data_IF_405996106583
#
_entry.id   IF_405996106583
#
_cell.length_a   1.000
_cell.length_b   1.000
_cell.length_c   1.000
_cell.angle_alpha   90.00
_cell.angle_beta   90.00
_cell.angle_gamma   90.00
#
_symmetry.space_group_name_H-M   'P 1'
#
loop_
_entity.id
_entity.type
_entity.pdbx_description
1 polymer ?
#
# COMPACT_ATOMS: atom_id res chain seq x y z
N UNK A 1 25.72 -30.72 63.98
CA UNK A 1 25.22 -31.03 62.54
C UNK A 1 23.85 -30.92 62.59
N UNK A 2 22.95 -29.71 62.10
CA UNK A 2 22.91 -28.21 61.69
C UNK A 2 22.34 -27.31 62.33
N UNK A 3 22.66 -26.09 62.70
CA UNK A 3 21.26 -25.39 63.19
C UNK A 3 20.41 -24.77 62.39
N UNK A 4 19.31 -24.07 63.42
CA UNK A 4 18.34 -23.61 63.33
C UNK A 4 18.50 -22.04 63.25
N UNK A 5 18.88 -21.85 61.85
CA UNK A 5 18.82 -19.87 61.75
C UNK A 5 17.54 -19.34 62.00
N UNK A 6 17.35 -19.15 62.82
CA UNK A 6 16.31 -18.06 63.06
C UNK A 6 16.38 -16.67 62.11
N UNK A 7 15.38 -16.41 61.72
CA UNK A 7 15.47 -15.21 60.36
C UNK A 7 14.83 -14.22 61.94
N UNK A 8 15.80 -13.43 62.21
CA UNK A 8 15.53 -12.08 62.63
C UNK A 8 14.62 -11.06 61.70
N UNK A 9 13.43 -10.63 62.34
CA UNK A 9 12.84 -9.36 61.91
C UNK A 9 13.97 -8.26 61.97
N UNK A 10 14.06 -7.45 61.13
CA UNK A 10 14.95 -6.21 61.14
C UNK A 10 14.20 -5.14 60.62
N UNK A 11 13.59 -4.87 61.90
CA UNK A 11 12.87 -3.15 61.38
C UNK A 11 13.70 -2.24 60.76
N UNK A 12 13.91 -2.18 59.75
CA UNK A 12 14.42 -0.94 59.14
C UNK A 12 13.37 0.02 59.36
N UNK A 13 13.01 1.19 60.10
CA UNK A 13 12.49 2.45 60.54
C UNK A 13 13.00 3.12 59.36
N UNK A 14 13.00 2.95 58.01
CA UNK A 14 13.08 3.90 56.88
C UNK A 14 11.61 4.57 57.18
N UNK A 15 11.51 5.79 57.19
CA UNK A 15 10.08 6.77 57.18
C UNK A 15 10.00 6.55 55.24
N UNK A 16 8.88 5.80 55.05
CA UNK A 16 8.39 5.64 53.75
C UNK A 16 7.45 6.94 54.06
N UNK A 17 7.61 8.25 52.96
CA UNK A 17 6.33 8.68 52.82
C UNK A 17 5.60 8.23 51.65
N UNK A 18 4.18 7.66 52.12
CA UNK A 18 3.33 6.60 51.28
C UNK A 18 3.04 7.38 49.92
N UNK A 19 3.49 8.46 49.59
CA UNK A 19 3.08 8.78 48.37
C UNK A 19 4.44 9.46 46.85
N UNK A 20 4.93 7.77 47.11
CA UNK A 20 6.00 8.07 45.82
C UNK A 20 6.72 6.16 45.11
N UNK A 21 4.89 5.68 45.75
CA UNK A 21 5.40 4.16 45.59
C UNK A 21 4.77 4.06 44.07
N UNK A 22 5.16 4.51 42.86
CA UNK A 22 4.91 4.49 41.30
C UNK A 22 4.00 3.25 41.10
N UNK A 23 4.66 2.23 41.88
CA UNK A 23 3.96 0.80 41.89
C UNK A 23 2.61 0.98 42.11
N UNK A 24 2.45 0.96 43.16
CA UNK A 24 1.27 1.68 44.11
C UNK A 24 0.23 2.24 43.87
N UNK A 25 0.68 3.45 43.24
CA UNK A 25 0.07 4.46 42.47
C UNK A 25 -0.62 3.92 40.63
N UNK A 26 0.09 3.50 40.29
CA UNK A 26 -0.39 2.85 39.37
C UNK A 26 -1.50 1.59 39.12
N UNK A 27 -0.56 0.52 40.25
CA UNK A 27 -1.37 -0.93 39.72
C UNK A 27 -2.50 -1.12 41.01
N UNK A 28 -2.84 -0.12 42.06
CA UNK A 28 -3.42 -0.32 43.31
C UNK A 28 -4.40 0.49 43.34
N UNK A 29 -4.14 1.91 42.74
CA UNK A 29 -4.78 3.31 42.66
C UNK A 29 -5.11 3.72 41.58
N UNK A 30 -4.27 3.75 40.53
CA UNK A 30 -4.21 4.16 39.44
C UNK A 30 -5.56 3.61 38.54
N UNK A 31 -5.90 3.93 37.18
CA UNK A 31 -6.66 3.66 36.44
C UNK A 31 -6.26 2.57 35.61
N UNK A 32 -5.68 1.56 35.78
CA UNK A 32 -4.75 0.50 34.87
C UNK A 32 -6.33 -0.18 34.05
N UNK A 33 -6.32 -0.04 32.99
CA UNK A 33 -7.42 -0.92 32.14
C UNK A 33 -6.72 -1.83 31.46
N UNK A 34 -6.98 -3.44 31.28
CA UNK A 34 -5.79 -4.26 30.81
C UNK A 34 -6.94 -4.73 29.62
N UNK A 35 -6.00 -5.44 28.49
CA UNK A 35 -6.64 -6.12 27.73
C UNK A 35 -6.54 -7.83 28.16
N UNK A 36 -7.98 -7.97 28.01
CA UNK A 36 -8.71 -9.54 28.15
C UNK A 36 -7.38 -10.84 27.56
N UNK A 37 -7.47 -10.02 26.34
CA UNK A 37 -6.24 -10.81 25.57
C UNK A 37 -5.37 -9.91 24.93
N UNK A 38 -4.00 -9.73 24.76
CA UNK A 38 -3.48 -8.81 23.91
C UNK A 38 -4.01 -9.11 22.29
N UNK A 39 -4.00 -7.82 21.50
CA UNK A 39 -4.70 -7.78 20.40
C UNK A 39 -3.14 -8.55 19.44
N UNK A 40 -3.05 -9.44 18.50
CA UNK A 40 -1.98 -9.99 17.35
C UNK A 40 -1.90 -8.90 16.55
N UNK A 41 -2.62 -8.05 16.63
CA UNK A 41 -2.14 -6.95 15.51
C UNK A 41 -3.08 -5.65 15.91
N UNK A 42 -2.24 -4.54 16.17
CA UNK A 42 -2.69 -2.77 16.25
C UNK A 42 -3.38 -2.48 14.63
N UNK A 43 -4.02 -2.83 13.59
CA UNK A 43 -3.89 -2.55 12.32
C UNK A 43 -5.34 -2.57 11.90
N UNK A 44 -5.57 -2.06 11.10
CA UNK A 44 -7.09 -1.79 10.14
C UNK A 44 -6.96 -1.86 8.73
N UNK A 45 -7.59 -2.77 7.82
CA UNK A 45 -7.64 -2.78 6.66
C UNK A 45 -8.00 -1.38 5.97
N UNK A 46 -7.49 -0.35 5.63
CA UNK A 46 -8.06 0.93 4.85
C UNK A 46 -9.08 0.30 4.06
N UNK A 47 -9.10 -0.54 3.00
CA UNK A 47 -9.76 -0.90 1.92
C UNK A 47 -11.01 -1.60 2.35
N UNK A 48 -11.01 -1.77 3.60
CA UNK A 48 -12.38 -2.11 4.25
C UNK A 48 -12.45 -0.79 4.88
N UNK A 49 -12.23 0.37 4.95
CA UNK A 49 -13.04 1.52 5.78
C UNK A 49 -14.16 1.61 6.37
N UNK A 50 -15.21 0.78 5.35
CA UNK A 50 -16.54 0.78 5.93
C UNK A 50 -17.05 0.36 6.60
N UNK A 51 -16.11 -1.10 6.89
CA UNK A 51 -17.02 -2.50 7.63
C UNK A 51 -15.94 -3.07 8.54
N UNK A 52 -14.35 -2.13 8.63
CA UNK A 52 -13.24 -2.89 9.49
C UNK A 52 -13.63 -2.17 10.88
N UNK A 53 -13.48 -3.41 11.90
CA UNK A 53 -13.58 -2.86 13.21
C UNK A 53 -11.89 -3.41 13.66
N UNK A 54 -11.58 -3.17 14.89
CA UNK A 54 -11.27 -3.08 15.85
C UNK A 54 -11.86 -3.27 17.38
N UNK A 55 -11.96 -4.91 17.87
CA UNK A 55 -12.71 -5.22 18.94
C UNK A 55 -11.99 -6.00 19.72
N UNK A 56 -12.00 -5.60 21.08
CA UNK A 56 -11.07 -6.96 21.56
C UNK A 56 -11.81 -6.33 23.08
N UNK A 57 -11.50 -7.89 24.13
CA UNK A 57 -12.09 -7.60 25.73
C UNK A 57 -10.97 -6.72 26.37
N UNK A 58 -11.75 -5.42 27.13
CA UNK A 58 -10.93 -4.99 27.93
C UNK A 58 -11.49 -5.44 29.90
N UNK A 59 -10.55 -5.14 30.29
CA UNK A 59 -10.98 -5.23 32.13
C UNK A 59 -10.68 -4.77 32.74
N UNK A 60 -10.82 -4.68 33.96
CA UNK A 60 -10.52 -3.93 35.21
C UNK A 60 -10.30 -4.26 36.38
N UNK A 61 -8.62 -4.77 36.59
CA UNK A 61 -7.96 -5.65 37.69
C UNK A 61 -8.05 -4.99 38.93
N UNK A 62 -8.46 -3.69 38.97
CA UNK A 62 -8.90 -3.57 40.18
C UNK A 62 -10.31 -3.15 41.40
N UNK A 63 -11.00 -3.35 40.19
CA UNK A 63 -12.16 -3.31 40.27
C UNK A 63 -12.30 -1.74 41.15
N UNK A 64 -11.72 -0.54 40.30
CA UNK A 64 -12.10 0.48 41.10
C UNK A 64 -12.46 1.50 39.77
N UNK A 65 -12.19 1.41 38.19
CA UNK A 65 -12.80 2.18 37.61
C UNK A 65 -13.94 2.62 37.88
N UNK A 66 -14.44 4.03 37.44
CA UNK A 66 -15.99 4.58 37.32
C UNK A 66 -15.96 4.94 36.00
N UNK A 67 -14.94 5.55 35.00
CA UNK A 67 -15.15 5.70 33.68
C UNK A 67 -13.49 5.42 32.89
N UNK A 68 -13.78 5.04 32.08
CA UNK A 68 -12.58 4.92 30.71
C UNK A 68 -12.71 5.36 29.44
N UNK A 69 -12.06 6.67 29.42
CA UNK A 69 -12.41 7.47 28.48
C UNK A 69 -11.15 7.69 27.75
N UNK A 70 -11.11 7.51 26.23
CA UNK A 70 -10.05 6.91 25.19
C UNK A 70 -10.14 8.50 24.23
N UNK A 71 -9.58 9.10 24.29
CA UNK A 71 -8.77 10.18 23.42
C UNK A 71 -8.17 9.84 22.25
N UNK A 72 -8.99 10.06 21.03
CA UNK A 72 -8.57 9.90 19.83
C UNK A 72 -7.08 10.51 19.24
N UNK A 73 -6.40 10.64 18.48
CA UNK A 73 -5.10 11.95 18.37
C UNK A 73 -4.54 11.40 16.73
N UNK A 74 -5.00 11.99 15.77
CA UNK A 74 -4.67 11.94 14.68
C UNK A 74 -3.67 13.04 13.79
N UNK A 75 -2.83 12.83 13.52
CA UNK A 75 -1.98 13.81 13.18
C UNK A 75 -2.25 15.15 14.23
N UNK A 76 -2.53 16.52 13.58
CA UNK A 76 -2.59 18.00 14.18
C UNK A 76 -4.08 17.65 14.87
N UNK A 77 -4.79 16.68 14.66
CA UNK A 77 -6.35 16.42 15.40
C UNK A 77 -6.42 15.91 16.59
N UNK A 78 -7.34 16.59 17.72
CA UNK A 78 -7.50 15.44 18.89
C UNK A 78 -9.06 15.69 19.07
N UNK A 79 -9.50 14.77 19.30
CA UNK A 79 -11.04 14.20 19.58
C UNK A 79 -10.85 13.49 21.08
N UNK A 80 -11.46 14.77 22.13
CA UNK A 80 -11.63 14.03 23.43
C UNK A 80 -12.34 13.30 23.48
N UNK A 81 -12.76 12.45 24.48
CA UNK A 81 -13.66 11.09 24.68
C UNK A 81 -14.13 10.33 23.54
N UNK A 82 -13.45 9.82 22.41
CA UNK A 82 -13.83 9.05 21.49
C UNK A 82 -14.86 8.00 21.45
N UNK A 83 -14.36 7.04 22.96
CA UNK A 83 -14.69 6.13 23.28
C UNK A 83 -14.82 6.36 24.87
N UNK A 84 -16.39 6.39 25.60
CA UNK A 84 -16.58 6.01 26.71
C UNK A 84 -16.73 5.03 27.58
N UNK A 85 -15.84 3.65 28.15
CA UNK A 85 -16.69 2.68 29.16
C UNK A 85 -16.99 2.98 30.64
N UNK A 86 -17.98 2.66 30.82
CA UNK A 86 -18.66 2.63 32.81
C UNK A 86 -18.49 1.60 33.06
N UNK A 87 -18.66 0.48 32.47
CA UNK A 87 -18.89 -1.15 33.06
C UNK A 87 -17.49 -1.86 32.72
N UNK A 88 -17.25 -2.30 33.02
CA UNK A 88 -16.20 -3.62 32.99
C UNK A 88 -16.29 -5.03 33.84
N UNK A 89 -16.15 -6.21 33.07
CA UNK A 89 -15.44 -6.23 31.62
C UNK A 89 -16.56 -5.68 30.88
N UNK A 90 -15.47 -5.56 29.65
CA UNK A 90 -16.35 -4.70 28.61
C UNK A 90 -15.62 -5.23 27.04
N UNK A 91 -16.53 -4.79 25.93
CA UNK A 91 -15.93 -4.98 24.82
C UNK A 91 -15.07 -3.93 24.35
N UNK A 92 -13.66 -3.56 24.10
CA UNK A 92 -13.78 -2.15 23.37
C UNK A 92 -13.76 -2.28 21.82
N UNK A 93 -14.75 -1.58 21.15
CA UNK A 93 -15.48 -1.95 19.33
C UNK A 93 -14.78 0.19 18.97
N UNK A 94 -13.50 -0.29 18.27
CA UNK A 94 -13.50 1.17 17.26
C UNK A 94 -13.85 0.44 15.66
N UNK A 95 -14.37 1.73 15.14
CA UNK A 95 -14.85 1.28 13.63
C UNK A 95 -14.04 2.56 13.31
N UNK A 96 -13.78 1.89 11.60
CA UNK A 96 -13.41 2.35 10.39
C UNK A 96 -14.16 3.69 10.28
N UNK A 97 -15.66 3.67 10.19
CA UNK A 97 -16.64 4.96 9.97
C UNK A 97 -16.39 5.80 11.24
N UNK A 98 -16.96 5.10 12.38
CA UNK A 98 -16.58 6.00 13.90
C UNK A 98 -15.68 6.52 13.55
N UNK A 99 -14.03 6.31 13.35
CA UNK A 99 -13.09 7.38 13.01
C UNK A 99 -12.65 8.48 12.27
N UNK A 100 -13.35 8.19 11.30
CA UNK A 100 -13.85 9.23 9.84
C UNK A 100 -14.75 9.71 10.31
N UNK A 101 -15.80 9.77 11.17
CA UNK A 101 -16.94 10.49 11.25
C UNK A 101 -16.78 11.45 12.82
N UNK A 102 -15.61 10.75 13.62
CA UNK A 102 -14.89 11.64 14.40
C UNK A 102 -13.71 12.68 14.02
N UNK A 103 -13.44 11.91 13.51
CA UNK A 103 -12.30 13.50 12.31
C UNK A 103 -12.81 14.48 11.64
N UNK A 104 -13.86 14.04 11.43
CA UNK A 104 -14.59 14.55 10.06
C UNK A 104 -13.48 14.11 8.49
N UNK A 105 -13.45 13.03 8.40
CA UNK A 105 -12.53 13.13 7.14
C UNK A 105 -13.30 12.07 6.20
N UNK A 106 -13.23 12.33 5.03
CA UNK A 106 -13.38 11.18 4.21
C UNK A 106 -12.08 10.66 4.26
N UNK A 107 -12.49 8.79 3.41
CA UNK A 107 -11.59 8.13 2.86
C UNK A 107 -10.39 8.69 2.20
N UNK A 108 -10.26 9.60 1.44
CA UNK A 108 -9.19 10.22 0.42
C UNK A 108 -8.82 11.34 1.01
N UNK A 109 -8.97 11.58 2.07
CA UNK A 109 -8.39 12.61 3.13
C UNK A 109 -7.47 11.74 4.22
N UNK A 110 -7.23 10.55 4.46
CA UNK A 110 -6.91 9.41 5.23
C UNK A 110 -5.44 9.89 4.42
N UNK A 111 -4.38 9.87 5.31
CA UNK A 111 -2.90 9.72 4.96
C UNK A 111 -2.57 8.45 6.37
N UNK A 112 -2.14 6.93 5.32
CA UNK A 112 -2.42 5.73 6.17
C UNK A 112 -1.01 5.53 6.86
N UNK A 113 -0.25 6.49 6.83
CA UNK A 113 1.12 6.56 7.32
C UNK A 113 1.04 7.40 8.30
N UNK A 114 0.10 8.01 8.62
CA UNK A 114 0.10 8.57 10.22
C UNK A 114 -0.63 7.79 10.59
N UNK A 115 -0.42 7.67 12.47
CA UNK A 115 -1.24 6.56 13.08
C UNK A 115 -2.44 7.00 13.96
N UNK A 116 -3.00 6.35 14.34
CA UNK A 116 -4.13 6.92 15.44
C UNK A 116 -3.89 6.74 16.46
N UNK A 117 -3.14 7.88 17.28
CA UNK A 117 -2.73 7.13 19.11
C UNK A 117 -3.97 7.51 19.85
N UNK A 118 -3.91 6.50 20.68
CA UNK A 118 -5.04 6.50 21.81
C UNK A 118 -4.29 6.43 23.17
N UNK A 119 -5.29 7.77 24.01
CA UNK A 119 -4.56 7.93 25.16
C UNK A 119 -5.62 7.87 26.02
N UNK A 120 -6.29 7.11 27.22
CA UNK A 120 -7.14 7.03 28.29
C UNK A 120 -6.75 7.87 29.28
N UNK A 121 -8.14 8.66 29.83
CA UNK A 121 -7.78 9.23 31.15
C UNK A 121 -9.20 8.37 31.58
N UNK A 122 -8.56 7.92 32.88
CA UNK A 122 -9.50 6.69 33.85
C UNK A 122 -9.70 7.86 35.20
N UNK A 123 -10.48 7.47 35.70
CA UNK A 123 -11.60 8.19 36.49
C UNK A 123 -11.74 6.49 37.80
N UNK A 124 -11.18 6.93 38.68
CA UNK A 124 -11.39 5.49 39.36
C UNK A 124 -12.11 6.28 41.03
N UNK A 125 -12.67 5.55 42.01
CA UNK A 125 -13.18 5.98 43.40
C UNK A 125 -11.69 6.68 44.08
N UNK A 126 -10.59 6.81 43.46
CA UNK A 126 -9.45 6.97 44.65
C UNK A 126 -9.09 8.45 43.67
N UNK A 127 -9.19 8.94 42.30
CA UNK A 127 -8.97 10.11 41.50
C UNK A 127 -9.17 9.77 39.74
N UNK A 128 -8.41 10.80 39.67
CA UNK A 128 -8.50 10.73 37.79
C UNK A 128 -6.91 10.71 37.57
N UNK A 129 -6.88 9.53 36.65
CA UNK A 129 -5.54 9.38 36.16
C UNK A 129 -5.07 8.95 34.62
N UNK A 130 -4.43 10.13 34.17
CA UNK A 130 -4.34 10.12 32.49
C UNK A 130 -3.23 9.54 32.15
N UNK A 131 -3.18 8.02 31.02
CA UNK A 131 -2.10 7.65 31.04
C UNK A 131 -1.49 8.24 29.74
N UNK A 132 -1.47 9.64 29.78
CA UNK A 132 -0.34 9.89 28.88
C UNK A 132 1.02 9.61 29.64
N UNK A 133 2.20 9.86 28.73
CA UNK A 133 3.35 9.48 29.45
C UNK A 133 3.94 10.84 30.12
N UNK A 134 4.76 10.06 31.57
CA UNK A 134 5.41 11.65 32.18
C UNK A 134 6.15 12.43 31.43
N UNK A 135 5.94 13.82 31.08
CA UNK A 135 6.84 14.87 30.55
C UNK A 135 7.71 15.42 31.47
N UNK A 136 8.64 15.12 32.23
CA UNK A 136 9.23 16.11 33.39
C UNK A 136 10.39 17.03 32.77
N UNK A 137 9.00 18.20 32.97
CA UNK A 137 10.52 19.30 32.23
C UNK A 137 11.25 20.21 33.90
N UNK A 138 12.67 19.46 33.49
CA UNK A 138 13.83 19.51 35.05
C UNK A 138 13.89 21.19 35.06
N UNK A 139 13.73 22.19 33.96
CA UNK A 139 13.27 23.11 34.31
C UNK A 139 12.88 24.09 35.30
N UNK A 140 11.51 23.64 35.53
CA UNK A 140 10.41 23.98 36.10
C UNK A 140 10.25 23.05 36.92
N UNK A 141 10.51 22.14 36.87
CA UNK A 141 10.48 21.13 38.29
C UNK A 141 8.90 20.79 38.21
N UNK A 142 8.11 20.59 36.89
CA UNK A 142 6.61 20.12 36.62
C UNK A 142 6.88 18.66 35.72
N UNK A 143 5.86 17.49 35.93
CA UNK A 143 5.17 17.26 34.97
C UNK A 143 4.37 18.17 34.19
N UNK A 144 4.64 17.98 32.81
CA UNK A 144 3.52 18.73 31.55
C UNK A 144 3.28 17.49 30.85
N UNK A 145 3.35 16.28 30.82
CA UNK A 145 2.82 15.14 30.72
C UNK A 145 1.53 13.99 31.51
N UNK A 146 1.10 13.13 31.34
CA UNK A 146 0.20 12.18 32.01
C UNK A 146 1.09 11.48 33.67
N UNK A 147 0.50 11.00 33.76
CA UNK A 147 0.56 10.09 35.16
C UNK A 147 1.39 8.89 34.72
N UNK A 148 1.23 8.41 33.41
CA UNK A 148 1.46 6.99 32.85
C UNK A 148 3.17 6.92 32.79
N UNK A 149 3.35 6.35 34.00
CA UNK A 149 4.95 5.79 34.45
C UNK A 149 5.36 5.12 33.29
N UNK A 150 6.83 5.14 32.74
CA UNK A 150 7.21 4.26 32.11
C UNK A 150 7.49 2.86 31.88
N UNK A 151 7.49 1.87 32.94
CA UNK A 151 7.26 0.80 33.59
C UNK A 151 6.06 0.03 32.96
N UNK A 152 5.16 0.72 33.00
CA UNK A 152 3.37 0.69 32.34
C UNK A 152 3.93 0.16 30.87
N UNK A 153 4.33 0.95 30.01
CA UNK A 153 4.39 1.19 28.45
C UNK A 153 5.26 0.14 28.55
N UNK A 154 6.89 -0.18 29.10
CA UNK A 154 8.28 -1.28 28.85
C UNK A 154 8.03 -2.31 28.85
N UNK A 155 6.90 -2.99 29.89
CA UNK A 155 6.72 -4.20 29.92
C UNK A 155 5.43 -4.87 29.70
N UNK A 156 5.71 -5.43 28.83
CA UNK A 156 4.28 -6.27 27.77
C UNK A 156 3.72 -7.15 28.87
N UNK A 157 4.43 -7.47 29.68
CA UNK A 157 3.64 -8.03 30.89
C UNK A 157 2.75 -7.70 31.52
N UNK A 158 2.28 -6.09 31.24
CA UNK A 158 1.02 -5.89 32.09
C UNK A 158 -0.48 -5.64 30.95
N UNK A 159 0.16 -5.84 29.70
CA UNK A 159 -0.92 -6.04 29.27
C UNK A 159 -1.84 -5.04 29.26
N UNK A 160 -1.41 -3.77 29.02
CA UNK A 160 -2.26 -2.37 29.12
C UNK A 160 -3.20 -2.20 27.82
N UNK A 161 -4.40 -1.59 28.28
CA UNK A 161 -4.95 -0.81 27.11
C UNK A 161 -5.27 0.29 27.18
N UNK A 162 -4.52 1.55 28.08
CA UNK A 162 -4.73 2.68 28.25
C UNK A 162 -3.84 3.48 27.58
N UNK A 163 -2.90 3.51 26.46
CA UNK A 163 -2.13 4.02 25.99
C UNK A 163 -1.87 3.00 24.14
N UNK A 164 -2.31 3.03 23.30
CA UNK A 164 -1.92 2.50 22.05
C UNK A 164 -2.12 3.42 20.81
N UNK A 165 -1.77 2.90 19.58
CA UNK A 165 -1.59 3.15 18.21
C UNK A 165 -2.31 2.41 17.40
N UNK A 166 -3.36 2.41 16.44
CA UNK A 166 -3.65 2.08 15.26
C UNK A 166 -3.12 2.28 14.63
N UNK A 167 -2.77 1.28 13.08
CA UNK A 167 -2.11 1.65 11.90
C UNK A 167 -3.38 1.38 10.96
N UNK A 168 -3.72 2.45 10.15
CA UNK A 168 -4.11 2.00 9.02
C UNK A 168 -2.78 0.81 8.08
N UNK A 169 -3.57 0.09 6.95
CA UNK A 169 -2.63 -0.49 6.17
C UNK A 169 -3.57 -0.55 4.75
N UNK A 170 -3.10 -0.32 3.90
CA UNK A 170 -2.99 -1.32 2.78
C UNK A 170 -2.28 -2.81 2.82
N UNK A 171 -3.29 -3.95 2.31
CA UNK A 171 -2.72 -4.82 2.31
C UNK A 171 -1.78 -4.96 0.50
N UNK A 172 -0.77 -5.77 0.53
CA UNK A 172 -0.10 -6.02 -0.66
C UNK A 172 -1.12 -6.65 -1.83
N UNK A 173 -0.68 -6.37 -2.51
CA UNK A 173 -1.57 -6.28 -4.07
C UNK A 173 -0.93 -8.24 -4.51
N UNK A 174 -1.86 -8.52 -5.00
CA UNK A 174 -2.57 -9.96 -5.37
C UNK A 174 -1.96 -10.34 -6.54
N UNK A 175 -1.56 -10.83 -7.45
CA UNK A 175 -1.91 -10.91 -9.10
C UNK A 175 -3.02 -11.88 -8.72
N UNK A 176 -3.67 -11.18 -9.63
CA UNK A 176 -5.08 -12.03 -10.74
C UNK A 176 -4.84 -12.33 -12.04
N UNK A 177 -3.93 -11.46 -12.65
CA UNK A 177 -3.80 -11.89 -13.79
C UNK A 177 -2.85 -11.06 -14.79
N UNK A 178 -1.97 -11.32 -15.49
CA UNK A 178 -0.97 -10.41 -16.05
C UNK A 178 0.12 -11.09 -17.29
N UNK A 179 0.98 -10.65 -17.85
CA UNK A 179 2.04 -10.92 -18.36
C UNK A 179 3.54 -9.48 -18.08
N UNK A 180 4.75 -10.55 -18.20
CA UNK A 180 6.08 -10.40 -17.93
C UNK A 180 6.75 -10.89 -19.17
N UNK A 181 5.33 -11.03 -20.14
CA UNK A 181 5.96 -11.24 -21.41
C UNK A 181 7.01 -12.33 -21.65
N UNK A 182 6.86 -13.37 -20.76
CA UNK A 182 7.69 -14.56 -19.96
C UNK A 182 7.32 -15.73 -21.29
N UNK A 183 5.73 -15.18 -21.00
CA UNK A 183 5.30 -16.77 -22.14
C UNK A 183 5.68 -16.62 -23.42
N UNK A 184 5.48 -15.35 -24.53
CA UNK A 184 6.04 -14.89 -25.96
C UNK A 184 7.57 -15.52 -26.10
N UNK A 185 7.68 -15.72 -27.19
CA UNK A 185 9.16 -15.43 -27.95
C UNK A 185 9.90 -14.34 -27.95
N UNK A 186 10.76 -14.15 -27.04
CA UNK A 186 11.71 -12.90 -26.87
C UNK A 186 12.88 -13.43 -28.10
N UNK A 187 13.47 -12.45 -28.61
CA UNK A 187 14.91 -12.35 -29.16
C UNK A 187 15.43 -11.26 -29.58
N UNK A 188 16.90 -10.87 -29.69
CA UNK A 188 17.59 -9.52 -29.79
C UNK A 188 17.71 -9.10 -31.27
N UNK A 189 16.69 -9.93 -32.20
CA UNK A 189 16.83 -9.61 -33.37
C UNK A 189 15.70 -8.54 -33.70
N UNK A 190 15.90 -7.84 -34.93
CA UNK A 190 15.10 -6.91 -35.08
C UNK A 190 13.71 -7.34 -35.81
N UNK A 191 12.45 -6.73 -35.71
CA UNK A 191 11.21 -6.63 -36.52
C UNK A 191 11.33 -5.99 -37.44
N UNK A 192 10.97 -7.28 -38.35
CA UNK A 192 10.96 -6.24 -39.73
C UNK A 192 9.41 -6.35 -40.04
N UNK A 193 8.47 -5.15 -40.46
CA UNK A 193 7.39 -4.90 -41.05
C UNK A 193 7.05 -5.88 -42.10
N UNK A 194 5.91 -6.27 -42.57
CA UNK A 194 5.22 -7.13 -43.86
C UNK A 194 4.71 -6.20 -44.27
N UNK A 195 4.01 -4.96 -44.17
CA UNK A 195 3.72 -4.30 -45.06
C UNK A 195 4.68 -3.18 -45.73
N UNK A 196 4.42 -2.15 -46.05
CA UNK A 196 4.93 -0.72 -46.37
C UNK A 196 5.42 0.17 -44.96
N UNK A 197 6.77 0.92 -45.09
CA UNK A 197 7.04 1.74 -44.35
C UNK A 197 6.33 2.43 -43.34
N UNK A 198 5.44 2.85 -44.45
CA UNK A 198 3.90 3.81 -43.85
C UNK A 198 3.16 3.75 -43.99
N UNK A 199 2.61 1.94 -43.83
CA UNK A 199 1.33 1.52 -43.66
C UNK A 199 0.86 0.99 -42.11
N UNK A 200 -0.16 1.82 -42.17
CA UNK A 200 -0.74 1.76 -40.45
C UNK A 200 -1.49 0.39 -40.69
N UNK A 201 -0.84 -0.82 -39.62
CA UNK A 201 -1.44 -2.08 -39.89
C UNK A 201 -1.14 -2.60 -38.57
N UNK A 202 -2.11 -3.71 -37.92
CA UNK A 202 -1.78 -4.85 -36.49
C UNK A 202 -0.54 -5.61 -37.10
N UNK A 203 0.50 -5.28 -36.06
CA UNK A 203 1.47 -6.35 -36.51
C UNK A 203 1.63 -7.59 -35.99
N UNK A 204 2.16 -8.45 -36.94
CA UNK A 204 2.25 -10.12 -36.78
C UNK A 204 3.43 -10.85 -36.42
N UNK A 205 3.44 -11.80 -35.39
CA UNK A 205 4.69 -12.38 -35.42
C UNK A 205 5.34 -13.07 -36.34
N UNK A 206 6.43 -12.49 -36.63
CA UNK A 206 7.65 -13.51 -37.46
C UNK A 206 8.50 -14.56 -37.11
N UNK A 207 8.60 -15.25 -38.08
CA UNK A 207 9.50 -16.95 -37.81
C UNK A 207 10.33 -16.19 -37.74
N UNK A 208 11.00 -16.41 -36.11
CA UNK A 208 12.63 -16.05 -35.77
C UNK A 208 12.77 -14.51 -35.43
N UNK A 209 11.84 -13.59 -35.17
CA UNK A 209 11.53 -12.33 -35.00
C UNK A 209 11.34 -12.41 -33.84
N UNK A 210 11.22 -11.05 -32.66
CA UNK A 210 10.74 -10.47 -31.33
C UNK A 210 9.07 -10.75 -31.90
N UNK A 211 8.36 -11.07 -30.94
CA UNK A 211 7.34 -11.59 -30.70
C UNK A 211 6.16 -9.84 -30.48
N UNK A 212 5.37 -9.34 -31.53
CA UNK A 212 4.59 -8.05 -31.13
C UNK A 212 3.04 -8.83 -30.64
N UNK A 213 2.91 -9.65 -30.58
CA UNK A 213 1.64 -10.06 -30.54
C UNK A 213 1.71 -11.66 -29.70
N UNK A 214 0.70 -12.05 -28.79
CA UNK A 214 0.45 -12.96 -28.01
C UNK A 214 -1.34 -13.63 -27.80
N UNK A 215 -1.27 -14.18 -27.93
CA UNK A 215 -2.29 -15.32 -27.63
C UNK A 215 -2.08 -16.19 -26.58
N UNK A 216 -2.79 -15.68 -24.80
CA UNK A 216 -2.51 -16.84 -23.58
C UNK A 216 -2.80 -17.91 -23.59
N UNK A 217 -2.33 -18.74 -23.55
CA UNK A 217 -2.11 -20.05 -23.10
C UNK A 217 -2.53 -20.83 -21.70
N UNK A 218 -3.91 -20.03 -21.75
CA UNK A 218 -4.66 -20.97 -20.42
C UNK A 218 -5.22 -19.47 -19.76
N UNK A 219 -5.70 -19.56 -18.74
CA UNK A 219 -6.53 -18.79 -18.21
C UNK A 219 -6.17 -18.87 -16.02
N UNK A 220 -5.20 -19.26 -16.09
CA UNK A 220 -4.67 -19.24 -14.33
C UNK A 220 -4.28 -18.23 -13.87
N UNK A 221 -3.86 -18.09 -12.94
CA UNK A 221 -2.21 -16.73 -12.21
C UNK A 221 -1.46 -16.71 -12.86
N UNK A 222 -0.98 -17.71 -13.39
CA UNK A 222 0.22 -17.72 -13.89
C UNK A 222 0.75 -17.71 -15.36
N UNK A 223 -0.61 -18.32 -15.81
CA UNK A 223 -0.82 -18.29 -17.27
C UNK A 223 -0.97 -16.94 -17.59
N UNK A 224 -0.09 -16.40 -18.59
CA UNK A 224 0.01 -14.94 -19.12
C UNK A 224 -1.16 -14.28 -19.90
N UNK A 225 -1.75 -13.33 -19.78
CA UNK A 225 -2.61 -12.81 -21.01
C UNK A 225 -1.88 -12.28 -22.45
N UNK A 226 -2.47 -12.38 -23.03
CA UNK A 226 -2.69 -11.81 -24.36
C UNK A 226 -2.01 -10.43 -24.59
N UNK A 227 -1.43 -10.37 -25.62
CA UNK A 227 -1.20 -8.90 -26.23
C UNK A 227 -1.36 -8.64 -27.57
N UNK A 228 -1.41 -7.43 -28.24
CA UNK A 228 -1.43 -7.26 -29.78
C UNK A 228 -0.76 -5.53 -29.83
N UNK A 229 0.41 -5.35 -30.71
CA UNK A 229 0.74 -4.49 -31.18
C UNK A 229 0.03 -3.94 -32.72
N UNK A 230 -0.32 -2.23 -32.44
CA UNK A 230 -0.65 -1.33 -34.01
C UNK A 230 -0.03 -0.22 -34.19
N UNK A 231 0.20 -0.18 -35.15
CA UNK A 231 1.25 1.16 -35.70
C UNK A 231 0.12 2.17 -36.45
N UNK A 232 0.11 3.25 -36.33
CA UNK A 232 -0.23 4.27 -36.94
C UNK A 232 0.39 5.33 -37.59
N UNK A 233 0.58 5.85 -38.65
CA UNK A 233 1.18 6.89 -39.35
C UNK A 233 0.23 7.69 -40.15
N UNK A 234 0.53 8.91 -39.98
CA UNK A 234 0.10 10.30 -40.86
C UNK A 234 0.78 10.54 -42.43
N UNK A 235 0.15 11.59 -42.82
CA UNK A 235 0.90 12.07 -44.16
C UNK A 235 1.82 13.01 -43.63
N UNK A 236 3.22 12.32 -43.80
CA UNK A 236 4.51 13.08 -44.00
C UNK A 236 5.59 12.24 -42.81
N UNK A 237 5.06 10.95 -42.65
CA UNK A 237 5.59 9.82 -41.16
C UNK A 237 6.71 9.56 -42.34
N UNK A 238 7.98 8.97 -41.61
CA UNK A 238 9.04 8.33 -42.35
C UNK A 238 8.55 6.59 -42.37
N UNK A 239 7.76 6.53 -41.26
CA UNK A 239 7.64 5.10 -40.57
C UNK A 239 9.16 4.28 -40.42
N UNK A 240 8.83 2.77 -40.19
CA UNK A 240 9.62 1.73 -40.22
C UNK A 240 9.63 0.48 -41.28
N UNK A 241 10.89 0.10 -41.10
CA UNK A 241 10.72 -1.64 -41.77
C UNK A 241 11.41 -2.57 -41.15
N UNK A 242 12.42 -1.89 -40.42
CA UNK A 242 12.98 -2.87 -39.36
C UNK A 242 13.85 -2.41 -38.31
N UNK A 243 13.36 -2.62 -37.28
CA UNK A 243 13.23 -1.57 -35.64
C UNK A 243 12.57 -2.88 -34.77
N UNK A 244 13.37 -2.71 -33.39
CA UNK A 244 13.75 -3.37 -32.24
C UNK A 244 12.52 -3.07 -31.22
N UNK A 245 11.20 -3.77 -32.25
CA UNK A 245 10.35 -4.03 -31.80
C UNK A 245 9.41 -5.01 -31.32
N UNK A 246 8.77 -5.31 -29.93
CA UNK A 246 8.76 -6.59 -29.83
C UNK A 246 9.39 -6.89 -28.26
N UNK A 247 9.09 -8.52 -27.71
CA UNK A 247 9.82 -8.83 -27.00
C UNK A 247 10.71 -9.53 -27.13
N UNK A 248 11.89 -8.75 -25.90
CA UNK A 248 13.40 -8.69 -26.10
C UNK A 248 13.71 -9.37 -24.79
N UNK A 249 15.09 -9.79 -25.13
CA UNK A 249 15.65 -10.31 -24.17
C UNK A 249 17.26 -9.94 -23.85
N UNK A 250 17.20 -8.88 -24.20
CA UNK A 250 18.32 -7.94 -24.23
C UNK A 250 18.20 -6.92 -22.85
N UNK A 251 18.67 -7.38 -21.61
CA UNK A 251 18.36 -6.66 -20.67
C UNK A 251 19.85 -5.45 -20.62
N UNK A 252 20.46 -5.38 -21.35
CA UNK A 252 21.95 -4.30 -21.20
C UNK A 252 21.13 -2.99 -21.16
N UNK A 253 20.53 -2.11 -21.63
CA UNK A 253 19.70 -0.67 -21.42
C UNK A 253 19.24 -0.56 -19.69
N UNK A 254 18.81 -2.26 -19.73
CA UNK A 254 17.70 -1.97 -18.39
C UNK A 254 18.63 -2.52 -17.19
N UNK A 255 19.87 -2.12 -17.06
CA UNK A 255 21.18 -2.53 -15.99
C UNK A 255 21.16 -4.03 -15.68
N UNK A 256 20.66 -4.60 -16.77
CA UNK A 256 20.80 -6.54 -16.70
C UNK A 256 20.05 -7.22 -16.24
N UNK A 257 18.84 -6.74 -15.37
CA UNK A 257 17.76 -7.40 -15.20
C UNK A 257 16.25 -6.66 -15.35
N UNK A 258 15.41 -7.54 -15.75
CA UNK A 258 14.08 -7.25 -16.24
C UNK A 258 13.14 -7.09 -14.86
N UNK A 259 12.11 -6.65 -15.07
CA UNK A 259 11.48 -6.50 -13.59
C UNK A 259 11.23 -8.12 -12.96
N UNK A 260 10.58 -8.67 -13.70
CA UNK A 260 9.93 -9.96 -13.50
C UNK A 260 10.30 -11.00 -14.61
N UNK A 261 10.98 -12.20 -14.64
CA UNK A 261 11.55 -13.04 -15.43
C UNK A 261 12.94 -12.57 -16.27
N UNK A 262 12.89 -12.53 -17.38
CA UNK A 262 13.99 -12.58 -18.16
C UNK A 262 14.23 -12.21 -19.59
N UNK A 263 13.19 -11.42 -19.92
CA UNK A 263 12.26 -10.78 -21.13
C UNK A 263 11.09 -9.44 -20.73
N UNK A 264 11.14 -8.69 -21.32
CA UNK A 264 10.35 -7.54 -21.21
C UNK A 264 9.99 -7.32 -22.90
N UNK A 265 9.39 -6.16 -23.24
CA UNK A 265 8.16 -5.20 -24.67
C UNK A 265 9.06 -4.64 -24.88
N UNK A 266 10.04 -4.43 -25.76
CA UNK A 266 10.85 -3.08 -26.19
C UNK A 266 9.87 -2.33 -27.24
N UNK A 267 10.69 -0.75 -27.88
CA UNK A 267 9.96 -0.37 -28.61
C UNK A 267 11.23 0.59 -28.66
N UNK A 268 11.53 0.43 -30.40
CA UNK A 268 12.55 1.65 -30.67
C UNK A 268 11.93 2.52 -32.42
N UNK A 269 12.13 3.96 -32.72
CA UNK A 269 12.11 4.44 -33.88
C UNK A 269 11.11 3.92 -34.76
N UNK A 270 9.82 4.06 -34.27
CA UNK A 270 8.53 4.07 -34.87
C UNK A 270 8.51 5.27 -36.16
N UNK A 271 8.72 6.18 -35.70
CA UNK A 271 8.57 7.42 -36.94
C UNK A 271 6.86 7.59 -36.84
N UNK A 272 6.21 6.99 -35.72
CA UNK A 272 5.02 6.53 -36.07
C UNK A 272 4.31 6.56 -34.27
N UNK A 273 3.21 6.64 -34.46
CA UNK A 273 2.47 6.25 -32.96
C UNK A 273 2.27 4.46 -33.39
N UNK A 274 2.73 3.26 -32.39
CA UNK A 274 2.71 2.83 -31.89
C UNK A 274 1.35 2.33 -30.80
N UNK A 275 0.58 1.64 -30.58
CA UNK A 275 -0.35 1.50 -29.81
C UNK A 275 -0.32 -0.56 -29.17
N UNK A 276 0.67 -0.52 -28.01
CA UNK A 276 0.36 -1.67 -27.38
C UNK A 276 -1.16 -2.22 -26.56
N UNK A 277 -1.73 -2.78 -26.99
CA UNK A 277 -2.86 -3.42 -26.54
C UNK A 277 -2.83 -4.73 -25.54
N UNK A 278 -3.38 -4.98 -24.78
CA UNK A 278 -3.34 -5.89 -23.71
C UNK A 278 -4.89 -6.68 -23.56
N UNK A 279 -4.93 -7.98 -23.52
CA UNK A 279 -6.30 -8.70 -23.43
C UNK A 279 -6.95 -8.21 -22.51
N UNK A 280 -8.38 -8.22 -22.81
CA UNK A 280 -9.48 -7.71 -21.11
C UNK A 280 -9.37 -8.55 -20.69
N UNK A 281 -8.96 -8.53 -19.22
CA UNK A 281 -8.83 -9.46 -17.88
C UNK A 281 -10.30 -8.88 -17.14
N UNK A 282 -11.26 -9.92 -17.03
CA UNK A 282 -12.30 -10.26 -15.66
C UNK A 282 -11.87 -10.03 -14.77
N UNK A 283 -12.92 -9.53 -14.04
CA UNK A 283 -12.79 -8.96 -12.25
C UNK A 283 -13.70 -9.51 -12.05
N UNK A 284 -14.20 -10.74 -10.86
CA UNK A 284 -15.26 -11.04 -10.48
C UNK A 284 -15.26 -10.42 -8.91
N UNK A 285 -16.33 -9.03 -9.21
CA UNK A 285 -16.57 -7.89 -8.61
C UNK A 285 -17.09 -8.04 -7.27
N UNK A 286 -17.54 -9.53 -6.94
CA UNK A 286 -18.21 -9.87 -5.50
C UNK A 286 -17.14 -10.22 -4.83
N UNK A 287 -15.85 -11.80 -5.60
CA UNK A 287 -15.05 -12.12 -4.92
C UNK A 287 -13.89 -11.34 -4.73
N UNK A 288 -13.88 -9.58 -5.25
CA UNK A 288 -12.96 -9.02 -5.88
C UNK A 288 -13.41 -7.43 -5.67
N UNK A 289 -13.90 -7.19 -4.56
CA UNK A 289 -14.32 -5.75 -4.26
C UNK A 289 -13.38 -4.52 -4.80
N UNK A 290 -11.94 -4.51 -4.62
CA UNK A 290 -11.20 -3.84 -4.66
C UNK A 290 -10.10 -4.17 -5.62
N UNK A 291 -9.64 -4.06 -6.38
CA UNK A 291 -8.76 -4.41 -8.00
C UNK A 291 -7.76 -2.88 -8.52
N UNK A 292 -6.94 -3.13 -9.13
CA UNK A 292 -5.98 -2.55 -9.69
C UNK A 292 -5.35 -3.09 -10.94
N UNK A 293 -4.99 -2.07 -11.85
CA UNK A 293 -3.91 -2.63 -12.93
C UNK A 293 -2.87 -1.88 -12.48
N UNK A 294 -1.88 -2.12 -13.04
CA UNK A 294 -0.67 -1.21 -13.39
C UNK A 294 0.41 -2.04 -14.25
N UNK A 295 1.40 -1.57 -14.48
CA UNK A 295 2.61 -1.86 -15.55
C UNK A 295 3.85 -1.11 -15.10
N UNK A 296 4.95 -1.77 -15.24
CA UNK A 296 6.12 -0.80 -15.61
C UNK A 296 7.15 -0.33 -16.41
N UNK A 297 7.46 0.96 -16.77
CA UNK A 297 8.39 0.99 -18.21
C UNK A 297 9.60 1.45 -17.65
N UNK A 298 10.84 1.33 -18.46
CA UNK A 298 12.23 1.85 -18.27
C UNK A 298 12.46 2.85 -19.40
N UNK A 299 12.01 3.75 -19.57
CA UNK A 299 12.83 4.82 -20.95
C UNK A 299 14.55 4.99 -20.81
N UNK A 300 15.49 4.64 -21.52
CA UNK A 300 16.98 4.70 -21.57
C UNK A 300 17.23 6.21 -21.54
N UNK A 301 17.69 6.32 -20.88
CA UNK A 301 18.69 7.99 -20.59
C UNK A 301 19.06 8.10 -21.90
N UNK A 302 18.57 9.37 -22.38
CA UNK A 302 18.80 9.95 -23.82
C UNK A 302 18.07 11.54 -24.09
N UNK A 303 18.92 11.88 -25.76
CA UNK A 303 17.47 13.46 -25.27
C UNK A 303 16.37 13.20 -26.10
N UNK A 304 15.23 12.66 -25.52
CA UNK A 304 14.33 12.08 -25.78
C UNK A 304 13.46 14.05 -26.02
N UNK A 305 12.89 14.00 -27.09
CA UNK A 305 12.23 15.45 -27.85
C UNK A 305 11.03 15.57 -27.84
N UNK A 306 10.23 17.11 -27.90
CA UNK A 306 9.19 17.26 -27.07
C UNK A 306 8.27 16.70 -28.02
N UNK A 307 8.45 15.93 -29.50
CA UNK A 307 8.22 15.16 -30.14
C UNK A 307 7.47 13.84 -29.41
N UNK A 308 7.97 13.22 -28.78
CA UNK A 308 7.96 11.92 -28.20
C UNK A 308 6.57 12.15 -27.13
N UNK A 309 6.12 11.02 -26.99
CA UNK A 309 5.32 10.66 -25.74
C UNK A 309 5.04 9.41 -25.59
N UNK A 310 4.77 9.13 -24.16
CA UNK A 310 4.56 8.26 -23.44
C UNK A 310 2.74 8.32 -22.85
N UNK A 311 2.00 7.32 -23.26
CA UNK A 311 0.53 7.63 -22.89
C UNK A 311 0.27 6.03 -22.31
N UNK A 312 -0.06 6.11 -21.01
CA UNK A 312 -0.61 4.77 -20.58
C UNK A 312 -2.00 4.96 -20.24
N UNK A 313 -2.88 4.16 -20.89
CA UNK A 313 -4.51 4.07 -20.25
C UNK A 313 -4.90 2.60 -19.89
N UNK A 314 -6.24 2.65 -18.72
CA UNK A 314 -7.15 2.14 -18.64
C UNK A 314 -8.29 2.07 -18.76
N UNK A 315 -8.61 1.01 -19.93
CA UNK A 315 -10.48 0.96 -20.39
C UNK A 315 -10.88 0.58 -19.39
N UNK A 316 -11.69 0.66 -18.53
CA UNK A 316 -11.95 0.19 -17.48
C UNK A 316 -13.63 0.16 -17.39
N UNK A 317 -14.48 -1.30 -17.08
CA UNK A 317 -15.61 -2.15 -17.10
C UNK A 317 -16.03 -1.80 -16.01
N UNK A 318 -17.32 -1.38 -14.96
CA UNK A 318 -17.93 -0.99 -13.84
C UNK A 318 -19.70 -2.40 -13.81
N UNK A 319 -19.34 -2.93 -12.87
CA UNK A 319 -21.04 -3.58 -12.27
C UNK A 319 -21.80 -3.11 -12.87
N UNK A 320 -21.97 -1.89 -12.63
CA UNK A 320 -23.39 -0.93 -13.30
C UNK A 320 -23.73 -0.67 -14.68
N UNK A 321 -22.38 -1.34 -15.64
CA UNK A 321 -22.21 -1.05 -16.69
C UNK A 321 -21.34 -0.08 -17.27
N UNK A 322 -21.39 0.97 -16.54
CA UNK A 322 -20.64 2.12 -16.50
C UNK A 322 -19.17 1.99 -17.61
N UNK A 323 -18.66 2.75 -18.40
CA UNK A 323 -17.34 2.34 -18.98
C UNK A 323 -16.54 3.63 -18.93
N UNK A 324 -15.47 3.83 -18.71
CA UNK A 324 -14.44 4.77 -19.12
C UNK A 324 -13.65 4.41 -18.99
N UNK A 325 -12.07 5.32 -19.80
CA UNK A 325 -10.96 5.23 -20.08
C UNK A 325 -9.87 6.10 -18.86
N UNK A 326 -9.47 5.48 -18.07
CA UNK A 326 -8.87 6.12 -16.79
C UNK A 326 -7.48 6.16 -17.17
N UNK A 327 -6.64 7.39 -17.48
CA UNK A 327 -5.21 8.06 -17.60
C UNK A 327 -4.28 7.66 -16.53
N UNK A 328 -3.83 6.69 -16.73
CA UNK A 328 -2.89 6.62 -15.85
C UNK A 328 -1.48 7.49 -15.55
N UNK A 329 -1.00 7.54 -17.35
CA UNK A 329 0.83 8.02 -17.47
C UNK A 329 0.31 8.83 -18.72
N UNK A 330 0.53 10.23 -18.51
CA UNK A 330 0.23 11.14 -20.42
C UNK A 330 2.00 12.20 -19.82
N UNK A 331 3.03 11.77 -20.61
CA UNK A 331 3.93 12.09 -21.12
C UNK A 331 4.45 12.13 -22.17
N UNK A 332 5.54 13.74 -21.87
CA UNK A 332 6.01 14.25 -23.48
C UNK A 332 7.66 13.76 -22.93
N UNK A 333 8.17 13.41 -24.43
CA UNK A 333 9.74 13.23 -24.05
C UNK A 333 10.25 14.03 -23.30
N UNK A 334 10.22 15.84 -23.10
CA UNK A 334 10.80 16.18 -22.49
C UNK A 334 10.49 16.04 -20.80
N UNK A 335 9.32 15.23 -20.79
CA UNK A 335 9.13 15.14 -19.45
C UNK A 335 10.14 13.64 -18.57
N UNK A 336 10.44 12.79 -19.88
CA UNK A 336 11.15 11.80 -19.69
C UNK A 336 12.58 11.85 -19.31
N UNK A 337 12.90 12.77 -20.37
CA UNK A 337 14.56 13.64 -20.01
C UNK A 337 14.49 14.55 -18.27
N UNK A 338 13.11 14.59 -17.77
CA UNK A 338 13.83 15.44 -16.65
C UNK A 338 13.48 14.76 -15.10
N UNK A 339 14.38 13.67 -15.63
CA UNK A 339 14.57 12.18 -13.92
C UNK A 339 13.75 11.17 -14.35
N UNK A 340 12.55 10.46 -15.26
CA UNK A 340 11.99 9.44 -15.61
C UNK A 340 12.93 7.98 -16.42
N UNK A 341 13.90 8.51 -16.77
CA UNK A 341 15.11 7.87 -17.22
C UNK A 341 15.57 6.91 -16.70
N UNK A 342 16.40 5.89 -17.22
CA UNK A 342 17.18 5.19 -16.36
C UNK A 342 17.07 4.49 -15.14
N UNK A 343 15.94 4.13 -15.13
CA UNK A 343 15.12 3.39 -13.56
C UNK A 343 13.79 2.63 -14.54
N UNK A 344 13.55 1.22 -13.55
CA UNK A 344 11.92 1.25 -14.19
C UNK A 344 11.01 2.08 -13.32
N UNK A 345 9.96 2.19 -13.72
CA UNK A 345 8.77 3.35 -13.10
C UNK A 345 7.78 2.42 -12.92
N UNK A 346 6.84 2.37 -12.06
CA UNK A 346 5.44 1.76 -11.77
C UNK A 346 4.60 2.66 -12.29
N UNK A 347 3.98 2.31 -13.23
CA UNK A 347 2.49 2.99 -13.09
C UNK A 347 0.90 2.34 -13.05
N UNK A 348 0.69 3.10 -11.94
CA UNK A 348 -0.82 2.32 -11.00
C UNK A 348 -2.04 2.86 -11.04
N UNK A 349 -3.50 2.25 -10.94
CA UNK A 349 -4.36 2.76 -10.86
C UNK A 349 -4.75 2.94 -9.19
N UNK A 350 -4.19 2.27 -8.63
CA UNK A 350 -4.41 1.87 -6.86
C UNK A 350 -5.80 1.12 -6.95
N UNK A 351 -5.89 0.55 -5.82
CA UNK A 351 -7.43 0.30 -5.93
C UNK A 351 -8.46 0.72 -5.79
N UNK A 352 -9.17 0.58 -7.10
CA UNK A 352 -10.84 0.99 -7.45
C UNK A 352 -11.89 -0.23 -7.18
N UNK A 353 -13.10 0.26 -6.95
CA UNK A 353 -14.39 -0.05 -6.59
C UNK A 353 -14.89 -0.54 -7.56
N UNK A 354 -15.95 -1.52 -7.75
CA UNK A 354 -17.07 -2.11 -8.63
C UNK A 354 -16.34 -2.04 -9.95
N UNK A 355 -15.02 -2.44 -10.21
CA UNK A 355 -14.87 -2.83 -11.49
C UNK A 355 -14.92 -4.67 -11.77
N UNK A 356 -15.49 -4.69 -13.36
CA UNK A 356 -15.66 -6.12 -13.78
C UNK A 356 -14.80 -6.14 -14.58
N UNK A 357 -14.02 -5.31 -15.50
CA UNK A 357 -12.56 -5.31 -16.10
C UNK A 357 -11.78 -4.63 -16.30
N UNK A 358 -10.78 -4.77 -16.66
CA UNK A 358 -9.01 -3.92 -17.26
C UNK A 358 -8.96 -4.72 -18.50
N UNK A 359 -8.89 -3.25 -19.39
CA UNK A 359 -8.14 -3.57 -20.64
C UNK A 359 -6.87 -2.66 -20.48
N UNK A 360 -5.48 -2.88 -20.90
CA UNK A 360 -4.50 -1.95 -20.41
C UNK A 360 -4.01 -1.33 -21.72
N UNK A 361 -3.76 0.02 -22.24
CA UNK A 361 -3.47 0.27 -23.96
C UNK A 361 -2.19 1.40 -23.76
N UNK A 362 -1.11 0.99 -23.77
CA UNK A 362 -0.22 2.29 -24.08
C UNK A 362 0.70 2.67 -25.43
N UNK A 363 0.78 4.05 -25.55
CA UNK A 363 0.79 4.45 -26.67
C UNK A 363 2.22 5.32 -26.64
N UNK A 364 2.95 5.37 -27.52
CA UNK A 364 3.89 5.92 -28.13
C UNK A 364 4.73 5.89 -28.98
N UNK A 365 4.99 7.19 -29.32
CA UNK A 365 5.54 8.01 -30.33
C UNK A 365 7.43 8.51 -30.13
N UNK A 366 8.20 7.74 -30.86
CA UNK A 366 9.34 8.05 -30.41
C UNK A 366 9.98 7.96 -31.95
N UNK A 367 10.65 8.75 -32.25
CA UNK A 367 11.52 8.36 -33.83
C UNK A 367 12.98 9.16 -33.83
N UNK A 368 13.62 8.24 -32.95
CA UNK A 368 14.89 8.19 -32.43
C UNK A 368 15.53 6.61 -32.46
N UNK A 369 16.82 5.94 -33.38
CA UNK A 369 17.12 4.35 -32.95
C UNK A 369 18.10 4.34 -31.83
N UNK A 370 18.07 5.72 -30.53
CA UNK A 370 18.58 5.19 -29.53
C UNK A 370 17.40 5.51 -28.23
N UNK A 371 16.63 6.08 -28.86
CA UNK A 371 15.99 6.12 -27.73
C UNK A 371 14.85 4.59 -27.30
N UNK A 372 14.97 3.73 -26.72
CA UNK A 372 14.03 2.66 -26.38
C UNK A 372 13.34 2.99 -24.81
N UNK A 373 11.99 2.74 -25.39
CA UNK A 373 11.59 2.07 -23.96
C UNK A 373 10.85 0.65 -23.99
N UNK A 374 10.83 0.28 -22.78
CA UNK A 374 10.78 -1.44 -22.18
C UNK A 374 9.68 -1.01 -21.45
N UNK A 375 8.77 -2.16 -21.52
CA UNK A 375 7.70 -2.48 -20.52
C UNK A 375 7.62 -3.60 -20.05
N UNK A 376 6.96 -3.97 -18.44
CA UNK A 376 7.37 -5.40 -17.98
C UNK A 376 6.62 -5.22 -16.83
N UNK A 377 5.86 -6.15 -16.36
CA UNK A 377 5.36 -6.81 -15.00
C UNK A 377 3.79 -5.49 -15.31
N UNK A 378 2.97 -5.82 -16.58
CA UNK A 378 1.74 -5.82 -16.44
C UNK A 378 1.03 -6.34 -15.60
N UNK A 379 -0.15 -5.97 -14.86
CA UNK A 379 -0.48 -6.93 -13.94
C UNK A 379 -2.20 -6.47 -13.37
N UNK A 380 -3.13 -7.40 -13.54
CA UNK A 380 -4.47 -6.80 -12.57
C UNK A 380 -4.31 -7.41 -11.27
N UNK A 381 -4.24 -7.33 -10.03
CA UNK A 381 -4.72 -7.07 -9.05
C UNK A 381 -5.42 -6.84 -7.92
N UNK A 382 -5.48 -7.79 -6.82
CA UNK A 382 -6.48 -7.87 -6.02
C UNK A 382 -6.08 -7.47 -4.52
N UNK A 383 -6.71 -6.78 -3.76
CA UNK A 383 -6.61 -7.28 -2.42
C UNK A 383 -5.88 -8.56 -2.00
N UNK A 384 -4.98 -8.73 -1.19
CA UNK A 384 -4.23 -9.79 -0.55
C UNK A 384 -5.15 -10.19 0.73
N UNK A 385 -6.30 -11.32 0.92
CA UNK A 385 -7.08 -11.57 2.10
C UNK A 385 -5.36 -11.67 3.29
N UNK A 386 -5.63 -11.30 4.11
CA UNK A 386 -5.15 -11.79 5.20
C UNK A 386 -5.68 -13.13 5.59
N UNK A 387 -5.19 -13.98 6.15
CA UNK A 387 -5.45 -14.89 6.54
C UNK A 387 -5.66 -14.96 8.07
N UNK A 388 -7.16 -14.74 8.49
CA UNK A 388 -7.31 -14.79 10.14
C UNK A 388 -6.12 -15.35 11.22
#
# INVERSE_FOLDING_TARGET
MKKIYVLMLLVFGISCNDTSDVLGENFTRGGLVVWEEVPETFRLNFLDIETVEFSHGVEDPNDNIISYDLDLTYGDITVDQFITITTFPNTLTITGLDILAALNLTPEEVDVSVPLEFVATVNTTNGVFSAAATDFDSSTNTNNGGEGGPELFDNPGFNQAVNFSLNFFLPPPKKLRGTSFEEPFGNDERYTKPGGETESEELTNNPGERAVMYTAVGTGVDDEIGFKTEVFFVDGDLGFTSERIGVSTDAEAVGGQFVDGVQGYQIEDIDGLLRLTFDRVPVDNVANPSSGVQIQYFAEEDDHESGDNLTITAFIERAGGETETLELLNISGTDIDNGLEGRWILVDSGFLTDIVAYTLIMETNIDSGNEDIYFDQMLVYTVTEDSE
#
